data_IF_225266053854
#
_entry.id   IF_225266053854
#
_cell.length_a   1.000
_cell.length_b   1.000
_cell.length_c   1.000
_cell.angle_alpha   90.00
_cell.angle_beta   90.00
_cell.angle_gamma   90.00
#
_symmetry.space_group_name_H-M   'P 1'
#
loop_
_entity.id
_entity.type
_entity.pdbx_description
1 polymer ?
#
# COMPACT_ATOMS: atom_id res chain seq x y z
N UNK A 1 22.35 -7.06 -3.41
CA UNK A 1 21.35 -7.98 -3.10
C UNK A 1 20.17 -7.00 -3.93
N UNK A 2 19.67 -7.66 -4.58
CA UNK A 2 18.44 -7.32 -5.17
C UNK A 2 16.90 -6.88 -4.12
N UNK A 3 17.35 -5.80 -3.98
CA UNK A 3 16.28 -4.83 -3.20
C UNK A 3 14.91 -4.82 -4.31
N UNK A 4 14.43 -6.14 -3.61
CA UNK A 4 13.10 -6.14 -4.46
C UNK A 4 11.87 -5.08 -3.74
N UNK A 5 11.93 -3.64 -5.04
CA UNK A 5 10.54 -2.95 -4.86
C UNK A 5 9.06 -3.41 -4.70
N UNK A 6 8.68 -2.86 -4.22
CA UNK A 6 7.00 -3.12 -3.39
C UNK A 6 6.62 -1.72 -3.94
N UNK A 7 5.13 -2.33 -4.64
CA UNK A 7 4.13 -1.14 -5.10
C UNK A 7 3.07 -1.39 -4.38
N UNK A 8 1.87 -0.43 -4.18
CA UNK A 8 0.91 -0.84 -4.00
C UNK A 8 0.03 0.09 -4.63
N UNK A 9 -0.68 0.38 -5.55
CA UNK A 9 -2.22 0.95 -5.99
C UNK A 9 -3.13 0.73 -5.48
N UNK A 10 -3.85 1.80 -5.27
CA UNK A 10 -5.59 2.03 -4.67
C UNK A 10 -6.25 1.69 -6.01
N UNK A 11 -7.14 1.21 -5.99
CA UNK A 11 -8.36 1.25 -6.80
C UNK A 11 -9.09 2.90 -7.25
N UNK A 12 -9.48 2.86 -8.34
CA UNK A 12 -10.52 4.28 -8.99
C UNK A 12 -11.83 4.24 -7.49
N UNK A 13 -11.90 5.33 -7.28
CA UNK A 13 -11.81 6.64 -7.89
C UNK A 13 -10.51 7.11 -7.16
N UNK A 14 -9.75 6.11 -6.14
CA UNK A 14 -8.57 6.66 -6.20
C UNK A 14 -7.15 6.26 -6.52
N UNK A 15 -6.93 7.51 -6.97
CA UNK A 15 -5.31 7.56 -7.80
C UNK A 15 -3.92 7.78 -7.18
N UNK A 16 -4.61 6.91 -5.97
CA UNK A 16 -3.07 7.16 -4.86
C UNK A 16 -2.40 5.63 -5.37
N UNK A 17 -0.88 5.85 -5.48
CA UNK A 17 0.40 5.10 -5.54
C UNK A 17 1.14 4.95 -4.69
N UNK A 18 1.52 4.23 -4.23
CA UNK A 18 2.96 4.32 -3.08
C UNK A 18 3.75 2.60 -3.67
N UNK A 19 5.38 3.60 -3.60
CA UNK A 19 6.08 1.94 -4.11
C UNK A 19 7.45 2.40 -2.95
N UNK A 20 7.77 1.61 -2.42
CA UNK A 20 8.88 1.62 -1.21
C UNK A 20 10.29 0.47 -1.54
N UNK A 21 10.74 0.14 -1.17
CA UNK A 21 12.00 -1.05 -0.90
C UNK A 21 11.09 -1.88 0.62
N UNK A 22 10.86 -0.46 1.14
CA UNK A 22 10.38 -1.52 2.85
C UNK A 22 8.81 -1.54 2.77
N UNK A 23 8.49 -2.74 2.82
CA UNK A 23 7.41 -3.53 2.47
C UNK A 23 6.47 -2.77 3.78
N UNK A 24 7.04 -2.62 4.81
CA UNK A 24 6.14 -1.98 6.48
C UNK A 24 5.81 -0.39 5.98
N UNK A 25 7.04 -0.09 5.18
CA UNK A 25 6.32 1.67 4.99
C UNK A 25 5.45 1.31 3.67
N UNK A 26 5.32 0.36 2.85
CA UNK A 26 4.01 0.76 1.86
C UNK A 26 2.69 0.42 2.81
N UNK A 27 2.55 -0.88 3.33
CA UNK A 27 1.57 -1.19 4.19
C UNK A 27 1.15 -0.26 5.13
N UNK A 28 1.66 1.00 5.87
CA UNK A 28 1.52 1.70 6.79
C UNK A 28 1.06 2.52 5.75
N UNK A 29 1.50 3.51 4.50
CA UNK A 29 0.99 4.56 3.95
C UNK A 29 -0.15 4.01 3.48
N UNK A 30 -0.94 3.16 3.01
CA UNK A 30 -1.75 2.32 2.64
C UNK A 30 -3.10 2.26 3.40
N UNK A 31 -2.63 1.78 4.76
CA UNK A 31 -3.46 1.55 6.00
C UNK A 31 -3.67 3.30 5.95
N UNK A 32 -3.01 3.92 6.12
CA UNK A 32 -3.41 5.36 6.49
C UNK A 32 -4.55 6.32 5.71
N UNK A 33 -3.96 6.06 4.25
CA UNK A 33 -4.51 6.21 3.41
C UNK A 33 -5.91 5.90 3.32
N UNK A 34 -6.03 4.52 3.00
CA UNK A 34 -7.34 4.61 3.53
C UNK A 34 -8.40 4.80 4.59
N UNK A 35 -7.71 4.88 5.96
CA UNK A 35 -8.60 5.23 7.01
C UNK A 35 -8.76 7.07 6.59
N UNK A 36 -7.65 7.63 6.40
CA UNK A 36 -7.88 8.86 5.75
C UNK A 36 -8.87 9.27 4.80
N UNK A 37 -8.67 8.99 3.82
CA UNK A 37 -9.07 9.25 2.68
C UNK A 37 -10.47 8.77 2.16
N UNK A 38 -10.10 7.43 2.70
CA UNK A 38 -11.74 6.40 2.51
C UNK A 38 -12.85 6.06 3.61
N UNK A 39 -12.14 6.68 4.70
CA UNK A 39 -12.58 6.35 6.09
C UNK A 39 -13.25 4.86 6.35
N UNK A 40 -12.13 4.21 5.50
CA UNK A 40 -12.24 2.76 5.67
C UNK A 40 -10.64 1.99 6.55
N UNK A 41 -10.76 0.97 7.45
CA UNK A 41 -10.17 0.73 8.33
C UNK A 41 -9.77 -0.82 7.52
N UNK A 42 -8.67 -0.95 6.55
CA UNK A 42 -8.17 -1.82 5.65
C UNK A 42 -6.63 -2.42 6.92
N UNK A 43 -6.66 -3.54 7.05
CA UNK A 43 -6.36 -4.25 7.89
C UNK A 43 -4.96 -4.72 7.20
N UNK A 44 -3.60 -4.78 8.21
CA UNK A 44 -2.13 -5.09 7.76
C UNK A 44 -2.14 -6.06 6.79
N UNK A 45 -2.73 -7.10 6.62
CA UNK A 45 -3.02 -8.60 5.95
C UNK A 45 -3.38 -7.99 4.71
N UNK A 46 -4.83 -7.10 4.38
CA UNK A 46 -5.04 -7.11 3.35
C UNK A 46 -4.60 -6.34 2.72
N UNK A 47 -3.92 -5.00 3.18
CA UNK A 47 -2.71 -4.33 2.73
C UNK A 47 -1.85 -4.98 2.08
N UNK A 48 -1.04 -5.88 2.80
CA UNK A 48 -0.23 -7.03 1.93
C UNK A 48 -0.11 -7.52 1.07
N UNK A 49 -1.63 -7.63 1.04
CA UNK A 49 -2.02 -8.71 -0.44
C UNK A 49 -2.14 -7.67 -1.12
N UNK A 50 -2.22 -6.58 -1.20
CA UNK A 50 -2.34 -5.75 -2.44
C UNK A 50 -1.33 -5.31 -2.81
N UNK A 51 0.03 -5.28 -1.91
CA UNK A 51 1.61 -5.14 -2.22
C UNK A 51 1.94 -6.35 -3.46
N UNK A 52 2.20 -5.36 -4.77
CA UNK A 52 3.35 -6.30 -5.66
C UNK A 52 4.66 -6.17 -5.73
N UNK A 53 5.20 -7.01 -5.53
CA UNK A 53 6.40 -6.85 -6.17
C UNK A 53 6.31 -6.13 -7.69
N UNK A 54 7.80 -5.08 -7.66
CA UNK A 54 7.67 -4.60 -8.64
C UNK A 54 9.26 -4.71 -9.35
#
# INVERSE_FOLDING_TARGET
MAEQMKKVQCPDPCNFMVKSHDEKEVVDFVMQHAKKSHNMDLSEQDAKKMVESA
#
